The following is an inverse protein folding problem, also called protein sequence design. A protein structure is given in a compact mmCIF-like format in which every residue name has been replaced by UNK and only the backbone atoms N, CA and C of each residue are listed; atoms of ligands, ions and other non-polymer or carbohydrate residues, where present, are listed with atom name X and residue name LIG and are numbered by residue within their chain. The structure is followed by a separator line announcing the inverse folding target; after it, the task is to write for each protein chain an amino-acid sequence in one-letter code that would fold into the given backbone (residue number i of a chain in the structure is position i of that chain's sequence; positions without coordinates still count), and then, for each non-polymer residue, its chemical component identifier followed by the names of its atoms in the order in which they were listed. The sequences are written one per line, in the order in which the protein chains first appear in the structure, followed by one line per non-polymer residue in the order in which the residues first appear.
data_IF_673902186751
#
_entry.id   IF_673902186751
#
_cell.length_a   1.000
_cell.length_b   1.000
_cell.length_c   1.000
_cell.angle_alpha   90.00
_cell.angle_beta   90.00
_cell.angle_gamma   90.00
#
_symmetry.space_group_name_H-M   'P 1'
#
loop_
_entity.id
_entity.type
_entity.pdbx_description
1 polymer ?
#
# COMPACT_ATOMS: atom_id res chain seq x y z
N UNK A 1 -6.75 13.20 8.23
CA UNK A 1 -6.53 12.18 8.16
C UNK A 1 -5.11 11.14 8.28
N UNK A 2 -5.54 10.32 8.78
CA UNK A 2 -4.18 8.73 9.26
C UNK A 2 -4.26 8.07 8.38
N UNK A 3 -2.81 7.63 8.38
CA UNK A 3 -2.68 6.28 7.26
C UNK A 3 -2.79 4.99 8.62
N UNK A 4 -3.30 4.44 8.21
CA UNK A 4 -3.82 3.00 9.41
C UNK A 4 -2.91 2.08 8.87
N UNK A 5 -2.58 1.86 7.87
CA UNK A 5 -1.93 0.32 6.84
C UNK A 5 -1.44 1.24 6.16
N UNK A 6 0.02 0.35 5.26
CA UNK A 6 0.74 0.73 4.17
C UNK A 6 1.07 -0.71 3.54
N UNK A 7 1.45 -1.05 2.51
CA UNK A 7 2.23 -2.48 2.34
C UNK A 7 2.02 -2.13 0.63
N UNK A 8 3.13 -3.60 0.57
CA UNK A 8 3.01 -3.82 -1.25
C UNK A 8 2.37 -5.51 -1.37
N UNK A 9 2.13 -5.57 -2.31
CA UNK A 9 1.57 -7.05 -2.69
C UNK A 9 2.80 -7.19 -4.23
N UNK A 10 2.33 -8.92 -4.79
CA UNK A 10 2.94 -9.44 -5.73
C UNK A 10 2.43 -10.49 -5.47
N UNK A 11 1.48 -11.00 -6.73
CA UNK A 11 0.55 -11.95 -6.85
C UNK A 11 -0.45 -12.43 -5.78
N UNK A 12 -0.63 -11.66 -5.03
CA UNK A 12 -1.53 -11.83 -4.37
C UNK A 12 -1.14 -12.48 -2.53
N UNK A 13 0.24 -12.24 -2.83
CA UNK A 13 0.91 -12.12 -1.67
C UNK A 13 1.73 -10.79 -1.05
N UNK A 14 1.31 -10.87 0.41
CA UNK A 14 2.00 -9.46 0.93
C UNK A 14 3.10 -9.61 1.03
N UNK A 15 4.44 -8.59 0.60
CA UNK A 15 6.00 -8.60 0.15
C UNK A 15 6.00 -7.78 1.67
N UNK A 16 5.55 -6.80 1.13
CA UNK A 16 5.79 -5.73 3.17
C UNK A 16 4.64 -5.21 3.50
N UNK A 17 3.97 -5.06 4.90
CA UNK A 17 3.35 -4.33 5.16
C UNK A 17 3.62 -3.67 6.73
N UNK A 18 3.49 -2.32 6.87
CA UNK A 18 2.98 -1.99 8.16
C UNK A 18 1.91 -1.14 8.80
N UNK A 19 1.31 -1.29 9.61
CA UNK A 19 0.29 -1.32 10.08
C UNK A 19 0.41 -0.40 11.33
N UNK A 20 0.11 1.19 11.72
CA UNK A 20 0.30 2.14 12.18
C UNK A 20 -0.49 2.18 13.38
N UNK A 21 -1.98 1.57 12.88
CA UNK A 21 -3.02 1.71 13.85
C UNK A 21 -4.26 0.49 13.26
N UNK A 22 -4.91 -0.02 14.47
CA UNK A 22 -5.89 -0.79 14.67
C UNK A 22 -6.94 -0.51 13.25
N UNK A 23 -7.28 -0.98 12.25
CA UNK A 23 -8.15 -0.68 11.36
C UNK A 23 -9.58 -1.72 11.64
N UNK A 24 -9.16 -2.38 12.67
CA UNK A 24 -10.09 -3.81 13.12
C UNK A 24 -9.96 -4.04 14.47
N UNK A 25 -11.08 -4.12 15.15
CA UNK A 25 -11.12 -5.33 16.56
C UNK A 25 -10.79 -6.63 16.39
N UNK A 26 -10.30 -7.46 15.45
CA UNK A 26 -10.24 -8.76 15.39
C UNK A 26 -8.90 -8.57 14.96
N UNK A 27 -8.08 -10.45 14.07
CA UNK A 27 -7.30 -10.75 14.07
C UNK A 27 -7.56 -10.54 12.02
N UNK A 28 -6.65 -9.72 11.24
CA UNK A 28 -7.38 -9.76 9.83
C UNK A 28 -6.23 -10.88 9.43
N UNK A 29 -6.64 -12.02 8.71
CA UNK A 29 -5.94 -12.64 7.98
C UNK A 29 -4.99 -12.18 6.79
N UNK A 30 -3.83 -11.96 6.65
CA UNK A 30 -3.37 -11.07 5.97
C UNK A 30 -3.14 -11.80 4.53
N UNK A 31 -3.31 -12.95 4.15
CA UNK A 31 -3.43 -13.98 2.99
C UNK A 31 -4.49 -13.04 2.53
N UNK A 32 -5.82 -14.01 2.96
CA UNK A 32 -7.03 -13.57 2.30
C UNK A 32 -7.09 -12.07 2.15
N UNK A 33 -6.26 -11.08 3.21
CA UNK A 33 -6.65 -9.26 2.06
C UNK A 33 -5.73 -9.44 1.34
N UNK A 34 -4.73 -9.90 1.04
CA UNK A 34 -3.76 -9.14 0.25
C UNK A 34 -4.28 -10.13 -1.21
N UNK A 35 -4.97 -11.12 -1.21
CA UNK A 35 -5.56 -12.26 -2.15
C UNK A 35 -7.21 -11.59 -2.90
N UNK A 36 -7.97 -10.77 -1.76
CA UNK A 36 -8.65 -10.49 -2.19
C UNK A 36 -8.54 -8.92 -2.56
N UNK A 37 -7.94 -8.20 -1.97
CA UNK A 37 -7.73 -7.17 -3.12
C UNK A 37 -7.02 -6.96 -4.60
N UNK A 38 -6.40 -7.99 -4.47
CA UNK A 38 -5.16 -8.30 -5.29
C UNK A 38 -6.63 -9.05 -6.58
N UNK A 39 -7.39 -9.39 -6.33
CA UNK A 39 -8.33 -10.16 -7.23
C UNK A 39 -9.81 -8.56 -7.88
N UNK A 40 -10.02 -7.80 -6.57
CA UNK A 40 -11.04 -6.49 -6.73
C UNK A 40 -9.96 -6.04 -7.68
N UNK A 41 -8.56 -5.82 -7.69
CA UNK A 41 -7.93 -4.71 -8.42
C UNK A 41 -8.30 -5.29 -9.99
N UNK A 42 -7.89 -6.64 -10.61
CA UNK A 42 -7.74 -7.42 -11.61
C UNK A 42 -9.45 -7.07 -11.96
N UNK A 43 -10.19 -7.54 -11.06
CA UNK A 43 -11.80 -7.30 -11.71
C UNK A 43 -11.35 -6.19 -12.39
N UNK A 44 -11.60 -4.80 -11.57
CA UNK A 44 -12.03 -3.57 -11.51
C UNK A 44 -11.10 -3.39 -13.39
N UNK A 45 -9.90 -3.68 -13.19
CA UNK A 45 -8.74 -3.34 -14.56
C UNK A 45 -9.25 -4.64 -15.72
N UNK A 46 -10.03 -5.22 -15.66
CA UNK A 46 -10.66 -6.66 -16.69
C UNK A 46 -11.84 -5.99 -16.85
N UNK A 47 -12.48 -4.60 -16.03
CA UNK A 47 -13.75 -4.59 -16.32
C UNK A 47 -13.76 -2.91 -17.12
N UNK A 48 -12.84 -1.97 -16.42
CA UNK A 48 -13.09 -0.49 -16.60
C UNK A 48 -11.31 -0.89 -17.34
N UNK A 49 -11.36 0.37 -17.90
CA UNK A 49 -10.15 0.84 -19.08
C UNK A 49 -8.83 0.75 -17.00
N UNK A 50 -7.55 0.46 -17.64
CA UNK A 50 -6.33 0.49 -16.77
C UNK A 50 -6.63 1.61 -16.28
N UNK A 51 -5.95 1.80 -15.26
CA UNK A 51 -5.16 2.89 -14.88
C UNK A 51 -6.53 4.26 -14.29
N UNK A 52 -7.56 3.73 -14.14
CA UNK A 52 -9.05 4.41 -13.72
C UNK A 52 -9.40 4.15 -12.29
N UNK A 53 -9.24 3.00 -11.83
CA UNK A 53 -9.23 3.15 -10.16
C UNK A 53 -8.33 3.43 -9.49
N UNK A 54 -8.26 4.47 -8.92
CA UNK A 54 -7.32 5.59 -7.81
C UNK A 54 -7.41 4.74 -6.08
N UNK A 55 -9.02 4.50 -6.09
CA UNK A 55 -9.40 4.17 -4.79
C UNK A 55 -10.41 3.26 -4.20
N UNK A 56 -10.61 2.86 -3.59
CA UNK A 56 -12.11 2.21 -2.94
C UNK A 56 -11.95 2.26 -1.55
N UNK A 57 -13.39 2.82 -1.67
CA UNK A 57 -14.12 3.75 -0.67
C UNK A 57 -15.05 2.72 0.40
N UNK A 58 -14.87 2.47 1.61
CA UNK A 58 -15.67 2.02 2.27
C UNK A 58 -16.38 2.95 3.51
N UNK A 59 -16.98 2.31 4.12
CA UNK A 59 -17.51 3.43 5.26
C UNK A 59 -16.61 4.32 6.26
N UNK A 60 -15.88 3.51 6.49
CA UNK A 60 -14.77 4.21 7.47
C UNK A 60 -13.68 3.91 6.85
N UNK A 61 -13.38 3.15 6.41
CA UNK A 61 -11.34 3.77 5.88
C UNK A 61 -12.04 3.61 3.83
N UNK A 62 -10.66 3.62 3.54
CA UNK A 62 -10.78 4.20 2.27
C UNK A 62 -9.49 3.27 2.03
N UNK A 63 -8.75 2.56 0.68
CA UNK A 63 -7.85 1.67 -0.07
C UNK A 63 -7.26 2.50 -0.93
N UNK A 64 -6.44 3.08 -1.10
CA UNK A 64 -5.94 4.09 -2.05
C UNK A 64 -4.70 2.72 -2.61
N UNK A 65 -4.14 2.66 -4.18
CA UNK A 65 -3.27 1.96 -4.60
C UNK A 65 -2.89 2.64 -5.52
N UNK A 66 -1.53 2.48 -6.18
CA UNK A 66 -1.18 2.74 -7.41
C UNK A 66 -0.03 0.91 -8.05
N UNK A 67 -0.35 1.06 -9.25
CA UNK A 67 0.23 0.16 -10.00
C UNK A 67 1.79 0.08 -10.57
N UNK A 68 2.91 -0.61 -10.33
CA UNK A 68 3.95 -0.63 -11.02
C UNK A 68 4.94 -2.12 -11.45
N UNK A 69 5.60 -2.44 -12.33
CA UNK A 69 5.78 -4.01 -12.56
C UNK A 69 7.30 -3.80 -11.85
N UNK A 70 7.50 -5.62 -11.78
CA UNK A 70 8.83 -5.68 -10.77
C UNK A 70 8.89 -6.82 -11.86
N UNK A 71 10.63 -6.97 -12.46
CA UNK A 71 11.25 -8.13 -12.43
C UNK A 71 11.24 -9.22 -11.51
N UNK A 72 10.89 -10.08 -11.58
CA UNK A 72 11.17 -11.31 -10.06
C UNK A 72 12.18 -12.15 -10.64
N UNK A 73 12.90 -12.85 -9.72
CA UNK A 73 13.90 -13.91 -10.51
C UNK A 73 13.34 -15.00 -11.38
N UNK A 74 12.15 -14.96 -10.96
CA UNK A 74 11.47 -16.48 -11.43
C UNK A 74 10.72 -16.01 -13.02
N UNK A 75 10.40 -14.84 -12.98
CA UNK A 75 10.11 -14.49 -14.21
C UNK A 75 11.16 -13.95 -15.20
N UNK A 76 10.49 -14.20 -16.62
CA UNK A 76 10.90 -13.67 -17.42
C UNK A 76 10.52 -12.08 -18.08
N UNK A 77 9.67 -11.96 -17.51
CA UNK A 77 8.84 -10.55 -17.79
C UNK A 77 8.50 -9.99 -16.31
N UNK A 78 8.20 -8.53 -16.59
CA UNK A 78 7.80 -7.89 -15.49
C UNK A 78 6.04 -8.50 -15.48
N UNK A 79 6.01 -8.34 -13.53
CA UNK A 79 5.06 -8.59 -13.42
C UNK A 79 4.23 -7.49 -12.40
N UNK A 80 3.07 -7.55 -12.34
CA UNK A 80 2.54 -6.35 -11.32
C UNK A 80 2.76 -6.59 -9.95
N UNK A 81 3.42 -5.15 -9.69
CA UNK A 81 3.39 -4.84 -7.78
C UNK A 81 2.70 -3.79 -8.08
N UNK A 82 1.55 -4.01 -6.51
CA UNK A 82 0.77 -3.56 -5.78
C UNK A 82 1.24 -2.54 -5.14
N UNK A 83 1.19 -1.31 -5.11
CA UNK A 83 1.32 -0.30 -3.74
C UNK A 83 0.20 0.21 -3.21
N UNK A 84 -0.28 -0.36 -1.58
CA UNK A 84 -1.46 0.12 -0.79
C UNK A 84 -1.29 0.84 0.25
N UNK A 85 -2.52 1.67 0.39
CA UNK A 85 -2.40 1.86 1.79
C UNK A 85 -3.86 2.14 2.56
N UNK A 86 -4.48 2.18 3.35
CA UNK A 86 -5.36 2.44 4.16
C UNK A 86 -5.29 3.10 5.41
N UNK A 87 -6.76 4.16 4.93
CA UNK A 87 -6.65 5.42 5.40
C UNK A 87 -8.13 5.48 5.98
N UNK A 88 -8.17 6.73 7.13
CA UNK A 88 -9.27 7.11 7.73
C UNK A 88 -10.11 7.92 6.45
N UNK A 89 -11.65 7.68 6.53
CA UNK A 89 -12.17 8.30 5.18
C UNK A 89 -12.86 9.55 5.70
N UNK A 90 -12.31 10.70 4.93
CA UNK A 90 -12.46 12.54 5.33
C UNK A 90 -13.02 12.89 4.18
N UNK A 91 -13.69 14.33 4.50
CA UNK A 91 -14.51 14.69 3.50
C UNK A 91 -13.42 15.36 2.15
N UNK A 92 -13.19 15.81 1.19
CA UNK A 92 -13.12 15.94 0.42
C UNK A 92 -11.37 14.89 -0.04
N UNK A 93 -11.69 13.66 -0.02
CA UNK A 93 -10.23 13.04 -0.18
C UNK A 93 -9.85 13.05 -1.72
N UNK A 94 -10.61 13.51 -2.60
CA UNK A 94 -9.36 12.55 -4.03
C UNK A 94 -8.74 13.68 -4.18
N UNK A 95 -8.57 15.02 -3.50
CA UNK A 95 -7.73 16.13 -4.08
C UNK A 95 -6.39 15.10 -2.60
N UNK A 96 -6.59 14.63 -1.60
CA UNK A 96 -5.45 14.48 -1.02
C UNK A 96 -4.89 12.77 -1.09
N UNK A 97 -5.86 12.64 -1.69
CA UNK A 97 -5.62 10.95 -2.84
C UNK A 97 -4.37 11.09 -3.87
N UNK A 98 -4.72 12.29 -5.02
CA UNK A 98 -3.79 12.48 -6.04
C UNK A 98 -3.01 13.22 -5.24
N UNK A 99 -2.65 14.03 -4.68
CA UNK A 99 -1.70 14.98 -4.36
C UNK A 99 -0.63 14.52 -3.17
N UNK A 100 -1.11 13.95 -2.63
CA UNK A 100 -0.21 13.76 -1.35
C UNK A 100 -0.02 11.93 -1.53
N UNK A 101 -1.12 11.11 -1.45
CA UNK A 101 -1.12 9.97 -1.45
C UNK A 101 -0.30 8.89 -2.52
N UNK A 102 -0.95 9.50 -3.82
CA UNK A 102 -0.46 8.56 -5.00
C UNK A 102 0.99 9.16 -4.81
N UNK A 103 1.55 9.95 -4.74
CA UNK A 103 2.97 10.24 -4.78
C UNK A 103 3.82 9.26 -3.73
N UNK A 104 3.50 8.91 -2.93
CA UNK A 104 3.89 8.54 -1.64
C UNK A 104 4.04 6.83 -1.80
N UNK A 105 2.42 6.46 -2.30
CA UNK A 105 2.83 5.11 -2.79
C UNK A 105 3.77 4.60 -4.22
N UNK A 106 3.90 5.84 -4.80
CA UNK A 106 4.87 5.60 -6.22
C UNK A 106 6.32 5.69 -6.10
N UNK A 107 6.41 6.27 -4.90
CA UNK A 107 7.68 6.75 -4.20
C UNK A 107 8.55 5.38 -3.26
N UNK A 108 6.78 4.84 -2.81
CA UNK A 108 7.02 3.01 -2.35
C UNK A 108 7.94 2.10 -3.28
N UNK A 109 6.77 2.11 -4.25
CA UNK A 109 7.45 0.95 -5.40
C UNK A 109 8.37 1.23 -6.10
N UNK A 110 8.70 2.61 -6.17
CA UNK A 110 10.18 2.76 -6.85
C UNK A 110 11.83 2.39 -5.74
N UNK A 111 11.67 2.71 -4.26
CA UNK A 111 12.39 2.42 -3.78
C UNK A 111 12.47 0.91 -3.55
N UNK A 112 11.44 0.29 -3.34
CA UNK A 112 11.55 -1.07 -3.15
C UNK A 112 11.58 -2.09 -4.29
N UNK A 113 12.17 -1.34 -5.64
CA UNK A 113 12.06 -1.89 -6.61
C UNK A 113 13.89 -1.60 -6.78
N UNK A 114 14.31 -0.38 -6.54
CA UNK A 114 15.71 0.11 -6.75
C UNK A 114 16.54 -1.35 -6.06
N UNK A 115 16.13 -1.86 -4.97
CA UNK A 115 16.32 -2.99 -4.02
C UNK A 115 16.20 -4.40 -4.00
N UNK A 116 15.08 -4.59 -4.83
CA UNK A 116 14.29 -6.08 -5.33
C UNK A 116 14.29 -6.27 -6.18
N UNK A 117 14.48 -5.61 -7.24
CA UNK A 117 14.53 -6.08 -8.52
C UNK A 117 15.40 -7.54 -9.14
N UNK A 118 15.02 -8.32 -9.51
CA UNK A 118 15.31 -9.50 -9.74
C UNK A 118 16.38 -10.43 -8.08
N UNK A 119 15.51 -10.60 -7.30
CA UNK A 119 15.05 -11.29 -6.49
C UNK A 119 13.97 -12.18 -6.39
N UNK A 120 14.15 -13.03 -5.69
CA UNK A 120 13.51 -14.40 -5.39
C UNK A 120 11.68 -13.13 -4.12
N UNK A 121 10.81 -13.13 -5.07
CA UNK A 121 9.63 -12.25 -4.66
C UNK A 121 8.55 -13.16 -3.49
N UNK A 122 8.96 -14.50 -4.02
CA UNK A 122 8.10 -15.75 -2.77
C UNK A 122 8.74 -15.47 -1.44
N UNK A 123 10.09 -15.33 -1.33
CA UNK A 123 10.54 -15.39 0.10
C UNK A 123 10.36 -13.95 0.80
N UNK A 124 9.18 -13.72 1.19
CA UNK A 124 8.28 -12.49 1.69
C UNK A 124 9.61 -12.45 3.22
N UNK A 125 10.25 -13.23 3.85
CA UNK A 125 10.96 -12.66 4.83
C UNK A 125 12.49 -11.74 4.78
N UNK A 126 12.61 -11.92 3.38
CA UNK A 126 13.52 -10.97 3.52
C UNK A 126 13.32 -9.05 3.21
N UNK A 127 12.09 -9.25 3.06
CA UNK A 127 11.21 -7.65 3.03
C UNK A 127 11.24 -7.31 4.27
N UNK A 128 11.72 -8.15 5.44
CA UNK A 128 11.01 -7.07 7.16
C UNK A 128 11.50 -6.20 7.10
N UNK A 129 13.19 -5.33 6.82
CA UNK A 129 13.56 -3.92 6.93
C UNK A 129 12.85 -3.22 6.05
N UNK A 130 12.25 -3.29 5.19
CA UNK A 130 11.96 -2.36 3.98
C UNK A 130 10.60 -1.73 4.73
N UNK A 131 10.36 -2.19 5.79
CA UNK A 131 8.95 -1.54 6.82
C UNK A 131 9.99 0.10 7.32
N UNK A 132 11.33 -0.07 7.29
CA UNK A 132 11.68 0.93 7.76
C UNK A 132 11.42 2.35 6.68
N UNK A 133 11.89 1.84 5.85
CA UNK A 133 11.53 2.57 4.69
C UNK A 133 10.24 3.10 4.52
N UNK A 134 9.11 2.29 5.04
CA UNK A 134 7.76 3.03 5.28
C UNK A 134 7.19 3.79 6.24
N UNK A 135 7.82 3.77 7.29
CA UNK A 135 8.02 5.16 8.00
C UNK A 135 8.68 6.23 7.44
N UNK A 136 9.48 6.32 7.16
CA UNK A 136 10.41 7.42 6.53
C UNK A 136 9.29 8.06 5.45
N UNK A 137 9.15 6.87 4.41
CA UNK A 137 7.72 7.46 3.15
C UNK A 137 6.74 8.04 4.26
N UNK A 138 5.41 7.34 4.91
CA UNK A 138 4.58 7.79 5.11
C UNK A 138 4.84 8.54 6.39
N UNK A 139 5.49 8.71 7.15
CA UNK A 139 6.21 9.73 8.53
C UNK A 139 4.96 10.19 9.34
N UNK A 140 4.95 11.85 9.00
CA UNK A 140 3.40 12.15 10.23
C UNK A 140 2.21 11.79 9.33
N UNK A 141 2.02 11.80 8.12
CA UNK A 141 0.66 11.08 7.27
C UNK A 141 0.09 9.99 8.38
N UNK A 142 0.89 9.26 8.71
CA UNK A 142 0.40 7.96 10.34
C UNK A 142 0.02 8.98 11.31
N UNK A 143 0.35 9.64 11.91
CA UNK A 143 0.33 10.88 13.30
C UNK A 143 -1.13 11.09 13.41
N UNK A 144 -2.02 10.49 14.62
CA UNK A 144 -3.38 11.43 14.41
C UNK A 144 -2.79 12.96 15.20
N UNK A 145 -3.82 13.70 14.96
CA UNK A 145 -3.79 14.76 15.71
C UNK A 145 -3.00 14.71 16.94
N UNK A 146 -3.78 14.14 17.93
CA UNK A 146 -3.03 14.24 19.26
C UNK A 146 -1.72 13.73 19.05
N UNK A 147 -0.71 12.78 18.41
CA UNK A 147 0.41 12.51 18.41
C UNK A 147 1.42 13.76 17.53
N UNK A 148 0.47 14.22 16.81
CA UNK A 148 1.53 15.96 16.05
C UNK A 148 1.64 16.98 17.30
N UNK A 149 -0.33 16.87 18.18
CA UNK A 149 0.23 18.01 19.08
C UNK A 149 1.39 17.54 20.47
N UNK A 150 1.48 16.56 20.41
CA UNK A 150 2.67 16.07 21.40
C UNK A 150 4.28 16.39 21.22
N UNK A 151 4.24 16.56 20.00
CA UNK A 151 5.60 17.17 19.13
C UNK A 151 5.88 18.37 19.78
N UNK A 152 5.50 19.14 19.69
CA UNK A 152 4.88 20.53 19.25
C UNK A 152 4.88 21.55 20.64
N UNK A 153 4.26 20.79 21.79
CA UNK A 153 4.30 21.31 23.43
C UNK A 153 5.43 19.86 24.18
#
# INVERSE_FOLDING_TARGET
MVVREAGLLFRGFTLVKKSYHKSTKGKIDTDLRSGLLTAILNFAQSTFSKDLVEYFEGKKFLIAFTEDEINSEDSFEPELLISYVILDKEKKIEKYIRKIIQPLLKQMSKEFKSINTKKNLSEVSQFKDFKLNLDKIFGTDTETVDQKLKRIF
#
